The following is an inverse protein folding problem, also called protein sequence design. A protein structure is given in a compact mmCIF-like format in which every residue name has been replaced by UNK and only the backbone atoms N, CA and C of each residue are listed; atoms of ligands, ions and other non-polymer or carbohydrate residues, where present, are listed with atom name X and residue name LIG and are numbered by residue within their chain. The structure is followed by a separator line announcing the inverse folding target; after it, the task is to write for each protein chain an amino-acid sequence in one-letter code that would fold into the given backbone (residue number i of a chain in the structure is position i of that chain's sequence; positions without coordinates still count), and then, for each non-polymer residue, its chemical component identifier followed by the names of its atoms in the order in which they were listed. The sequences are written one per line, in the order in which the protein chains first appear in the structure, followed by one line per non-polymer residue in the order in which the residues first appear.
data_IF_196257454065
#
_entry.id   IF_196257454065
#
_cell.length_a   1.000
_cell.length_b   1.000
_cell.length_c   1.000
_cell.angle_alpha   90.00
_cell.angle_beta   90.00
_cell.angle_gamma   90.00
#
_symmetry.space_group_name_H-M   'P 1'
#
loop_
_entity.id
_entity.type
_entity.pdbx_description
1 polymer ?
#
# COMPACT_ATOMS: atom_id res chain seq x y z
N UNK A 1 41.58 10.96 -66.18
CA UNK A 1 41.59 11.00 -64.63
C UNK A 1 40.70 11.24 -64.36
N UNK A 2 39.36 10.31 -63.81
CA UNK A 2 38.79 9.81 -63.44
C UNK A 2 38.28 10.19 -61.60
N UNK A 3 38.02 11.20 -61.51
CA UNK A 3 37.73 12.20 -60.21
C UNK A 3 36.50 11.06 -59.47
N UNK A 4 37.13 10.61 -58.49
CA UNK A 4 36.51 9.61 -57.54
C UNK A 4 36.30 10.88 -55.94
N UNK A 5 34.89 11.55 -56.13
CA UNK A 5 34.27 11.90 -55.02
C UNK A 5 33.84 10.96 -54.31
N UNK A 6 34.72 10.89 -53.23
CA UNK A 6 34.41 10.59 -52.18
C UNK A 6 33.34 11.37 -51.17
N UNK A 7 32.30 10.19 -51.19
CA UNK A 7 31.00 10.37 -50.55
C UNK A 7 31.10 10.17 -49.21
N UNK A 8 31.05 11.48 -47.62
CA UNK A 8 31.47 11.12 -46.90
C UNK A 8 30.29 10.52 -46.00
N UNK A 9 29.98 9.09 -44.97
CA UNK A 9 28.87 8.97 -44.89
C UNK A 9 29.03 8.90 -43.65
N UNK A 10 28.99 10.22 -42.89
CA UNK A 10 28.25 10.55 -41.20
C UNK A 10 27.83 9.12 -40.60
N UNK A 11 28.04 8.25 -40.00
CA UNK A 11 27.35 8.08 -39.09
C UNK A 11 26.69 8.44 -37.83
N UNK A 12 25.60 8.24 -38.07
CA UNK A 12 24.20 8.84 -37.38
C UNK A 12 24.60 8.10 -35.73
N UNK A 13 25.10 8.73 -35.47
CA UNK A 13 25.28 7.94 -33.75
C UNK A 13 23.70 8.26 -33.03
N UNK A 14 22.65 7.42 -33.57
CA UNK A 14 21.63 6.95 -32.66
C UNK A 14 22.00 6.84 -31.08
N UNK A 15 21.70 7.73 -30.08
CA UNK A 15 22.46 7.83 -28.52
C UNK A 15 20.75 6.75 -28.09
N UNK A 16 21.57 5.75 -27.32
CA UNK A 16 20.09 5.04 -27.24
C UNK A 16 19.65 5.76 -25.52
N UNK A 17 18.28 6.53 -25.83
CA UNK A 17 17.39 6.91 -25.11
C UNK A 17 17.16 5.82 -24.01
N UNK A 18 17.85 5.68 -22.87
CA UNK A 18 17.35 4.67 -22.11
C UNK A 18 15.84 5.28 -21.32
N UNK A 19 14.83 5.16 -22.28
CA UNK A 19 13.64 5.14 -21.46
C UNK A 19 13.25 3.84 -20.22
N UNK A 20 13.76 3.95 -19.38
CA UNK A 20 14.01 3.34 -18.45
C UNK A 20 13.73 3.40 -17.01
N UNK A 21 12.19 4.39 -16.84
CA UNK A 21 12.24 4.60 -15.31
C UNK A 21 10.76 4.76 -15.12
N UNK A 22 10.35 5.02 -13.67
CA UNK A 22 8.42 4.83 -13.81
C UNK A 22 8.21 5.43 -12.38
N UNK A 23 7.23 5.41 -11.97
CA UNK A 23 6.28 5.89 -10.95
C UNK A 23 5.52 4.92 -10.44
N UNK A 24 4.59 5.09 -8.88
CA UNK A 24 3.41 4.58 -9.20
C UNK A 24 2.12 5.50 -9.31
N UNK A 25 1.15 4.68 -10.44
CA UNK A 25 0.44 5.45 -11.12
C UNK A 25 -1.25 5.30 -10.71
N UNK A 26 -1.20 4.24 -9.96
CA UNK A 26 -2.84 4.45 -9.42
C UNK A 26 -2.26 3.58 -8.05
N UNK A 27 -3.30 3.73 -7.32
CA UNK A 27 -3.50 3.13 -6.35
C UNK A 27 -5.00 2.40 -5.91
N UNK A 28 -5.52 1.52 -5.47
CA UNK A 28 -5.98 0.57 -5.32
C UNK A 28 -6.42 0.19 -4.17
N UNK A 29 -7.95 0.19 -3.71
CA UNK A 29 -8.17 -0.69 -2.16
C UNK A 29 -9.17 -1.43 -1.97
N UNK A 30 -8.75 -2.67 -1.58
CA UNK A 30 -9.81 -3.93 -1.79
C UNK A 30 -10.43 -4.25 -3.24
N UNK A 31 -9.51 -4.27 -4.30
CA UNK A 31 -9.77 -4.18 -5.87
C UNK A 31 -11.00 -3.37 -5.99
N UNK A 32 -11.91 -2.17 -5.13
CA UNK A 32 -13.42 -1.76 -5.72
C UNK A 32 -13.04 -0.53 -5.56
N UNK A 33 -11.76 0.18 -5.11
CA UNK A 33 -11.68 1.67 -5.75
C UNK A 33 -10.50 1.72 -6.69
N UNK A 34 -10.41 2.42 -7.31
CA UNK A 34 -8.72 2.70 -8.03
C UNK A 34 -9.12 4.21 -7.94
N UNK A 35 -7.37 4.78 -7.56
CA UNK A 35 -7.27 6.14 -7.16
C UNK A 35 -6.19 6.49 -8.11
N UNK A 36 -6.10 7.47 -9.35
CA UNK A 36 -5.33 7.65 -10.48
C UNK A 36 -4.29 9.03 -9.91
N UNK A 37 -2.83 8.83 -9.72
CA UNK A 37 -1.90 9.92 -9.54
C UNK A 37 -1.53 10.68 -10.57
N UNK A 38 -1.27 11.96 -10.18
CA UNK A 38 -0.46 12.65 -11.77
C UNK A 38 0.63 12.23 -12.58
N UNK A 39 0.78 12.23 -13.71
CA UNK A 39 1.98 12.05 -14.63
C UNK A 39 3.37 13.24 -13.90
N UNK A 40 4.03 12.54 -13.95
CA UNK A 40 5.32 13.34 -13.10
C UNK A 40 5.76 14.59 -13.65
N UNK A 41 6.64 15.54 -13.40
CA UNK A 41 5.86 16.74 -14.23
C UNK A 41 5.26 17.48 -14.49
N UNK A 42 3.44 17.38 -14.21
CA UNK A 42 2.44 17.59 -14.72
C UNK A 42 2.35 18.57 -13.79
N UNK A 43 1.01 19.84 -14.39
CA UNK A 43 0.31 21.13 -13.52
C UNK A 43 -0.53 19.75 -12.66
N UNK A 44 -0.16 19.30 -11.36
CA UNK A 44 -0.94 18.66 -10.50
C UNK A 44 -2.07 18.98 -10.67
N UNK A 45 -3.13 17.51 -10.67
CA UNK A 45 -4.68 18.03 -9.79
C UNK A 45 -4.73 17.30 -8.78
N UNK A 46 -6.16 17.29 -8.02
CA UNK A 46 -6.05 16.59 -6.51
C UNK A 46 -5.89 15.07 -7.05
N UNK A 47 -5.37 14.72 -5.87
CA UNK A 47 -4.28 13.41 -6.04
C UNK A 47 -4.09 13.02 -4.28
N UNK A 48 -4.47 11.71 -4.22
CA UNK A 48 -3.33 10.73 -2.97
C UNK A 48 -1.83 10.60 -2.92
N UNK A 49 -1.26 10.89 -4.31
CA UNK A 49 -0.25 10.24 -4.60
C UNK A 49 0.65 11.48 -4.86
N UNK A 50 1.43 11.87 -3.84
CA UNK A 50 2.35 12.92 -4.53
C UNK A 50 2.58 13.02 -5.22
N UNK A 51 3.12 14.56 -6.20
CA UNK A 51 3.38 15.20 -7.05
C UNK A 51 4.99 15.06 -7.25
N UNK A 52 5.62 14.08 -8.22
CA UNK A 52 7.49 14.54 -8.52
C UNK A 52 7.40 15.23 -9.68
N UNK A 53 8.75 15.75 -9.53
CA UNK A 53 8.85 16.43 -10.94
C UNK A 53 9.91 15.74 -12.03
N UNK A 54 10.48 14.42 -11.59
CA UNK A 54 10.95 13.55 -12.47
C UNK A 54 10.82 11.97 -12.10
N UNK A 55 10.81 11.20 -13.33
CA UNK A 55 10.69 9.86 -12.94
C UNK A 55 12.36 9.20 -12.41
N UNK A 56 13.40 10.16 -12.66
CA UNK A 56 14.82 9.65 -12.47
C UNK A 56 15.08 9.54 -10.90
N UNK A 57 15.88 8.09 -11.23
CA UNK A 57 16.10 7.05 -9.79
C UNK A 57 16.51 8.63 -8.59
N UNK A 58 16.16 8.21 -7.47
CA UNK A 58 16.75 9.14 -6.39
C UNK A 58 18.33 8.37 -5.92
N UNK A 59 18.71 9.25 -6.41
CA UNK A 59 20.43 8.24 -6.43
C UNK A 59 20.91 8.99 -4.69
N UNK A 60 22.03 7.89 -4.03
CA UNK A 60 22.64 8.24 -2.53
C UNK A 60 21.78 8.03 -1.18
N UNK A 61 22.24 7.11 -0.75
CA UNK A 61 20.88 7.04 0.70
C UNK A 61 20.55 7.92 1.29
N UNK A 62 21.68 9.32 1.30
CA UNK A 62 21.72 10.51 2.09
C UNK A 62 20.74 11.57 1.46
N UNK A 63 20.31 11.52 0.59
CA UNK A 63 19.53 12.45 -0.23
C UNK A 63 18.45 12.47 0.28
N UNK A 64 17.24 13.63 -0.15
CA UNK A 64 16.24 14.33 1.11
C UNK A 64 15.45 13.63 0.45
N UNK A 65 15.48 13.58 -0.97
CA UNK A 65 13.86 12.73 -1.60
C UNK A 65 13.95 11.46 -1.37
N UNK A 66 14.51 10.62 -0.88
CA UNK A 66 14.56 8.82 -0.59
C UNK A 66 13.07 9.04 0.32
N UNK A 67 12.82 9.87 1.37
CA UNK A 67 11.40 9.90 1.68
C UNK A 67 10.10 9.52 0.74
N UNK A 68 10.03 10.14 -0.17
CA UNK A 68 8.80 10.72 -1.12
C UNK A 68 8.93 10.82 -2.63
N UNK A 69 10.17 10.74 -2.98
CA UNK A 69 10.65 10.77 -4.25
C UNK A 69 11.26 12.46 -5.20
N UNK A 70 11.79 12.53 -6.26
CA UNK A 70 12.23 14.15 -6.60
C UNK A 70 11.14 14.91 -6.69
N UNK A 71 11.80 16.19 -5.17
CA UNK A 71 10.20 17.78 -5.65
C UNK A 71 9.25 17.43 -5.55
N UNK A 72 8.88 16.00 -4.51
CA UNK A 72 7.91 15.46 -3.81
C UNK A 72 6.92 16.68 -3.13
N UNK A 73 5.71 16.97 -3.90
CA UNK A 73 5.01 18.18 -3.26
C UNK A 73 4.11 17.20 -2.35
N UNK A 74 3.37 18.20 -1.30
CA UNK A 74 1.99 17.96 -0.46
C UNK A 74 0.86 16.72 -1.81
N UNK A 75 0.47 16.28 -1.53
CA UNK A 75 -0.88 15.33 -1.73
C UNK A 75 -1.87 16.12 -1.45
N UNK A 76 -2.51 16.59 -2.49
CA UNK A 76 -3.85 17.26 -2.23
C UNK A 76 -5.31 16.88 -1.62
N UNK A 77 -5.02 15.42 -2.14
CA UNK A 77 -6.39 14.43 -1.43
C UNK A 77 -5.78 13.55 -0.83
N UNK A 78 -6.79 13.20 0.57
CA UNK A 78 -6.82 11.78 1.36
C UNK A 78 -7.81 10.95 1.03
N UNK A 79 -7.60 9.62 1.52
CA UNK A 79 -8.60 8.90 1.92
C UNK A 79 -8.42 7.85 2.48
N UNK A 80 -9.42 7.41 3.02
CA UNK A 80 -9.70 6.77 4.03
C UNK A 80 -9.59 5.68 4.11
N UNK A 81 -8.73 4.43 5.12
CA UNK A 81 -8.65 2.80 4.35
C UNK A 81 -8.96 2.69 5.98
N UNK A 82 -8.87 1.33 5.90
CA UNK A 82 -9.27 0.40 7.37
C UNK A 82 -8.00 -0.12 7.78
N UNK A 83 -7.60 -0.87 8.71
CA UNK A 83 -6.71 -1.70 9.02
C UNK A 83 -7.22 -3.27 8.74
N UNK A 84 -6.23 -4.13 7.52
CA UNK A 84 -6.41 -4.84 6.88
C UNK A 84 -6.59 -5.29 5.43
N UNK A 85 -7.07 -3.42 5.08
CA UNK A 85 -7.23 -3.61 3.64
C UNK A 85 -6.18 -3.84 3.29
N UNK A 86 -6.69 -4.34 1.46
CA UNK A 86 -5.49 -4.87 0.56
C UNK A 86 -4.96 -3.66 -0.19
N UNK A 87 -3.86 -3.23 -0.20
CA UNK A 87 -3.38 -1.89 -0.82
C UNK A 87 -2.67 -2.31 -2.11
N UNK A 88 -3.19 -2.14 -3.54
CA UNK A 88 -2.71 -2.20 -4.99
C UNK A 88 -2.01 -1.02 -5.66
N UNK A 89 -0.57 -1.10 -5.69
CA UNK A 89 0.18 -0.27 -5.94
C UNK A 89 0.94 -0.63 -7.73
N UNK A 90 -0.23 0.08 -8.65
CA UNK A 90 0.48 0.17 -9.93
C UNK A 90 1.19 1.29 -10.86
N UNK A 91 2.32 0.42 -11.47
CA UNK A 91 3.68 1.34 -11.25
C UNK A 91 3.39 1.49 -12.73
N UNK A 92 4.02 2.65 -13.64
CA UNK A 92 3.84 2.55 -14.96
C UNK A 92 5.59 3.59 -15.07
N UNK A 93 5.73 2.64 -16.55
CA UNK A 93 7.24 3.83 -16.92
C UNK A 93 6.75 5.29 -17.05
N UNK A 94 7.51 6.41 -16.88
CA UNK A 94 7.36 7.91 -17.13
C UNK A 94 6.57 8.24 -18.69
N UNK A 95 5.97 7.29 -19.45
CA UNK A 95 5.67 7.08 -20.80
C UNK A 95 4.13 6.94 -20.58
N UNK A 96 3.99 6.28 -19.76
CA UNK A 96 2.93 5.34 -19.12
C UNK A 96 2.97 4.17 -20.23
N UNK A 97 4.09 3.62 -20.08
CA UNK A 97 4.58 2.02 -20.26
C UNK A 97 4.67 0.83 -19.40
N UNK A 98 4.45 -0.15 -19.24
CA UNK A 98 5.23 -0.87 -18.30
C UNK A 98 6.66 -0.25 -17.87
N UNK A 99 6.98 -0.77 -16.56
CA UNK A 99 7.65 -0.87 -15.36
C UNK A 99 9.31 -1.43 -16.30
N UNK A 100 9.94 -0.59 -16.33
CA UNK A 100 11.15 -0.80 -17.07
C UNK A 100 12.30 -1.79 -16.49
N UNK A 101 12.10 -2.39 -15.34
CA UNK A 101 12.84 -2.80 -14.80
C UNK A 101 12.55 -3.88 -14.40
N UNK A 102 13.27 -5.39 -13.82
CA UNK A 102 12.98 -6.37 -13.78
C UNK A 102 13.95 -7.23 -12.54
N UNK A 103 14.72 -6.09 -11.91
CA UNK A 103 15.62 -7.08 -10.85
C UNK A 103 15.25 -5.92 -10.09
N UNK A 104 14.96 -6.18 -8.44
CA UNK A 104 15.22 -5.44 -7.26
C UNK A 104 14.02 -5.64 -6.12
N UNK A 105 14.69 -5.22 -4.70
CA UNK A 105 13.41 -5.31 -4.36
C UNK A 105 11.79 -4.21 -4.31
N UNK A 106 11.07 -4.66 -3.71
CA UNK A 106 10.23 -3.58 -3.48
C UNK A 106 9.91 -3.68 -2.04
N UNK A 107 10.01 -2.45 -1.18
CA UNK A 107 9.70 -2.01 0.27
C UNK A 107 8.28 -1.16 0.15
N UNK A 108 7.67 -1.47 1.56
CA UNK A 108 6.84 -0.12 1.92
C UNK A 108 6.50 -0.52 3.10
N UNK A 109 6.82 1.12 3.50
CA UNK A 109 6.89 1.76 4.25
C UNK A 109 5.46 2.69 5.09
N UNK A 110 5.23 3.07 6.26
CA UNK A 110 4.25 3.66 6.96
C UNK A 110 4.87 4.56 7.80
N UNK A 111 3.84 5.40 7.97
CA UNK A 111 4.44 6.75 9.14
C UNK A 111 2.95 7.39 9.71
N UNK A 112 3.07 7.81 10.91
CA UNK A 112 1.84 8.60 11.26
C UNK A 112 2.11 10.29 10.97
N UNK A 113 0.99 10.70 10.39
CA UNK A 113 0.90 12.46 10.21
C UNK A 113 0.95 13.04 11.39
N UNK A 114 1.34 14.39 11.69
CA UNK A 114 1.11 15.02 13.16
C UNK A 114 -0.95 15.17 13.48
N UNK A 115 -1.08 14.65 14.85
CA UNK A 115 -2.07 15.23 14.97
C UNK A 115 -3.49 14.09 14.16
N UNK A 116 -3.47 12.87 13.37
CA UNK A 116 -3.71 12.64 12.42
C UNK A 116 -4.36 13.15 10.89
N UNK A 117 -3.34 14.24 10.86
CA UNK A 117 -3.78 15.00 9.59
C UNK A 117 -2.80 14.88 8.80
N UNK A 118 -2.94 14.53 7.10
CA UNK A 118 -1.56 14.42 6.39
C UNK A 118 -1.91 15.35 5.54
N UNK A 119 -2.70 16.76 5.10
CA UNK A 119 -2.87 17.24 4.51
C UNK A 119 -1.70 18.43 4.45
N UNK A 120 -1.51 18.93 5.67
CA UNK A 120 0.06 19.72 5.77
C UNK A 120 1.16 18.92 6.02
N UNK A 121 1.61 17.73 6.05
CA UNK A 121 2.15 16.89 6.76
C UNK A 121 3.69 16.75 6.22
N UNK A 122 4.34 16.98 6.11
CA UNK A 122 6.16 17.50 5.87
C UNK A 122 6.25 15.90 6.33
N UNK A 123 7.03 15.09 5.41
CA UNK A 123 7.69 13.90 5.60
C UNK A 123 9.28 13.78 5.66
N UNK A 124 9.74 14.67 5.72
CA UNK A 124 11.38 15.32 5.66
C UNK A 124 11.79 14.96 6.35
N UNK A 125 11.35 15.41 8.22
CA UNK A 125 11.65 14.37 9.75
C UNK A 125 10.81 13.56 9.75
N UNK A 126 9.97 12.65 9.24
CA UNK A 126 9.22 11.49 9.78
C UNK A 126 10.16 10.46 10.01
N UNK A 127 9.35 9.92 10.90
CA UNK A 127 9.46 8.27 11.36
C UNK A 127 8.99 6.87 11.01
N UNK A 128 9.54 6.60 9.78
CA UNK A 128 8.64 5.37 9.28
C UNK A 128 9.09 4.04 9.88
N UNK A 129 8.38 3.12 9.47
CA UNK A 129 8.06 1.90 9.76
C UNK A 129 8.03 1.22 8.52
N UNK A 130 8.72 -0.16 8.53
CA UNK A 130 8.50 -0.88 7.19
C UNK A 130 7.57 -2.13 7.64
N UNK A 131 6.24 -1.95 6.45
CA UNK A 131 5.47 -3.13 6.42
C UNK A 131 5.62 -4.09 5.92
N UNK A 132 6.02 -4.02 4.63
CA UNK A 132 6.40 -4.71 3.70
C UNK A 132 7.42 -4.69 3.01
N UNK A 133 7.61 -5.99 2.57
CA UNK A 133 9.22 -6.32 1.56
C UNK A 133 9.66 -7.95 0.93
N UNK A 134 9.40 -7.83 -0.70
CA UNK A 134 9.34 -8.77 -1.78
C UNK A 134 10.71 -8.21 -2.49
N UNK A 135 11.73 -9.35 -2.37
CA UNK A 135 12.59 -9.33 -3.41
C UNK A 135 12.70 -10.41 -4.42
N UNK A 136 13.43 -11.66 -4.00
CA UNK A 136 13.56 -12.71 -4.83
C UNK A 136 12.30 -13.81 -4.59
N UNK A 137 11.77 -13.98 -5.61
CA UNK A 137 11.08 -15.36 -5.65
C UNK A 137 11.78 -16.89 -4.50
N UNK A 138 11.21 -16.99 -3.34
CA UNK A 138 11.50 -17.85 -2.72
C UNK A 138 11.70 -19.17 -3.77
N UNK A 139 12.90 -19.83 -3.40
CA UNK A 139 13.05 -21.65 -4.54
C UNK A 139 13.06 -21.46 -5.50
N UNK A 140 12.87 -20.41 -6.69
CA UNK A 140 13.39 -19.93 -7.28
C UNK A 140 14.73 -20.25 -8.24
N UNK A 141 15.27 -21.41 -8.72
CA UNK A 141 16.83 -21.77 -9.05
C UNK A 141 16.69 -20.24 -10.42
N UNK A 142 15.84 -19.63 -10.52
CA UNK A 142 16.31 -18.64 -11.66
C UNK A 142 16.86 -17.28 -11.02
N UNK A 143 16.52 -17.35 -9.78
CA UNK A 143 16.67 -16.58 -8.59
C UNK A 143 15.97 -15.02 -9.32
N UNK A 144 14.64 -15.30 -9.70
CA UNK A 144 13.72 -13.96 -10.21
C UNK A 144 13.03 -13.28 -9.04
N UNK A 145 13.45 -11.65 -9.68
CA UNK A 145 12.23 -10.93 -8.54
C UNK A 145 11.36 -10.84 -8.92
N UNK A 146 10.69 -10.49 -7.72
CA UNK A 146 8.75 -10.25 -7.67
C UNK A 146 8.71 -9.07 -8.49
N UNK A 147 9.82 -8.10 -8.61
CA UNK A 147 9.65 -7.14 -9.88
C UNK A 147 9.55 -7.25 -11.05
N UNK A 148 9.72 -8.24 -11.52
CA UNK A 148 9.72 -9.20 -12.76
C UNK A 148 8.36 -9.02 -13.16
N UNK A 149 7.10 -9.41 -12.63
CA UNK A 149 5.80 -9.23 -12.62
C UNK A 149 5.38 -8.16 -13.71
N UNK A 150 5.73 -6.66 -12.78
CA UNK A 150 5.51 -5.48 -13.09
C UNK A 150 6.04 -4.91 -14.52
N UNK A 151 7.71 -6.04 -14.73
CA UNK A 151 8.23 -5.99 -16.12
C UNK A 151 7.64 -6.59 -16.97
N UNK A 152 6.86 -7.81 -17.08
CA UNK A 152 6.87 -8.86 -17.70
C UNK A 152 4.94 -8.79 -17.92
N UNK A 153 4.12 -8.29 -17.74
CA UNK A 153 2.61 -7.90 -17.52
C UNK A 153 1.98 -6.05 -17.46
N UNK A 154 1.02 -5.97 -17.98
CA UNK A 154 0.67 -5.03 -18.08
C UNK A 154 -0.51 -4.80 -16.54
N UNK A 155 -0.97 -3.80 -15.57
CA UNK A 155 -1.64 -3.47 -14.88
C UNK A 155 -1.72 -4.66 -13.95
N UNK A 156 -0.45 -4.95 -13.56
CA UNK A 156 -0.16 -6.23 -12.33
C UNK A 156 0.12 -5.09 -11.18
N UNK A 157 -0.50 -5.22 -10.33
CA UNK A 157 -0.17 -4.28 -9.16
C UNK A 157 1.04 -4.78 -8.15
N UNK A 158 1.61 -4.34 -7.65
CA UNK A 158 2.50 -4.54 -6.30
C UNK A 158 1.36 -4.56 -5.09
N UNK A 159 0.78 -5.26 -4.57
CA UNK A 159 -0.01 -5.76 -3.28
C UNK A 159 0.57 -5.79 -1.91
N UNK A 160 0.09 -5.02 -1.21
CA UNK A 160 0.34 -4.91 -0.02
C UNK A 160 -0.74 -4.51 1.69
N UNK A 161 -0.81 -5.55 2.41
CA UNK A 161 -2.07 -5.73 3.30
C UNK A 161 -1.63 -4.64 4.18
N UNK A 162 -2.49 -4.05 4.55
CA UNK A 162 -2.43 -2.41 5.87
C UNK A 162 -2.45 -3.64 7.01
N UNK A 163 -1.64 -3.28 8.17
CA UNK A 163 -1.41 -4.05 9.53
C UNK A 163 -2.78 -4.16 10.56
N UNK A 164 -2.83 -4.94 10.25
CA UNK A 164 -4.44 -5.44 11.33
C UNK A 164 -4.24 -4.81 13.01
N UNK A 165 -4.76 -3.72 13.33
CA UNK A 165 -5.38 -3.61 14.42
C UNK A 165 -6.11 -4.42 15.39
N UNK A 166 -5.39 -5.21 16.17
CA UNK A 166 -6.15 -5.30 17.34
C UNK A 166 -6.78 -4.69 18.67
N UNK A 167 -8.10 -3.55 17.86
CA UNK A 167 -8.24 -3.14 19.52
C UNK A 167 -9.16 -4.43 20.01
N UNK A 168 -8.92 -4.26 21.24
CA UNK A 168 -9.70 -5.23 22.38
C UNK A 168 -10.79 -4.41 22.12
N UNK A 169 -12.01 -5.60 22.34
CA UNK A 169 -13.30 -5.46 22.21
C UNK A 169 -13.76 -4.99 23.00
N UNK A 170 -15.17 -4.22 22.85
CA UNK A 170 -15.93 -3.11 23.64
C UNK A 170 -15.85 -1.99 24.27
N UNK A 171 -16.04 -0.46 23.69
CA UNK A 171 -17.08 0.16 24.30
C UNK A 171 -18.62 0.31 23.12
N UNK A 172 -19.56 0.46 23.38
CA UNK A 172 -20.68 0.84 22.68
C UNK A 172 -20.78 2.32 21.73
N UNK A 173 -20.62 2.28 20.45
CA UNK A 173 -20.74 3.12 19.59
C UNK A 173 -21.89 4.52 20.03
N UNK A 174 -21.73 5.60 20.25
CA UNK A 174 -23.09 6.51 19.35
C UNK A 174 -22.41 6.93 17.86
N UNK A 175 -22.97 7.33 16.70
CA UNK A 175 -23.20 7.68 15.59
C UNK A 175 -22.63 9.49 15.23
N UNK A 176 -21.57 9.14 14.21
CA UNK A 176 -20.99 10.24 14.07
C UNK A 176 -19.97 11.15 14.32
N UNK A 177 -19.20 11.32 13.63
CA UNK A 177 -17.85 12.35 13.43
C UNK A 177 -17.06 12.25 14.63
N UNK A 178 -16.08 11.91 14.63
CA UNK A 178 -14.83 12.68 15.59
C UNK A 178 -13.63 11.07 15.34
N UNK A 179 -12.34 11.52 14.86
CA UNK A 179 -11.23 11.54 15.18
C UNK A 179 -11.21 10.60 16.88
N UNK A 180 -10.94 9.41 16.83
CA UNK A 180 -9.84 9.32 17.86
C UNK A 180 -8.52 9.91 18.05
N UNK A 181 -8.59 10.50 19.20
CA UNK A 181 -7.12 11.09 20.02
C UNK A 181 -6.76 9.70 20.85
N UNK A 182 -5.29 9.55 20.74
CA UNK A 182 -4.51 8.54 21.41
C UNK A 182 -4.10 9.82 22.81
N UNK A 183 -5.67 9.72 23.38
CA UNK A 183 -4.88 9.87 24.95
C UNK A 183 -3.88 8.99 26.02
N UNK A 184 -3.21 9.68 25.69
CA UNK A 184 -1.68 8.58 27.01
C UNK A 184 -2.09 7.45 27.35
N UNK A 185 -0.75 6.89 27.68
CA UNK A 185 -0.64 5.61 28.52
C UNK A 185 -0.81 4.32 28.31
N UNK A 186 -1.31 3.35 27.18
CA UNK A 186 -0.69 2.00 27.15
C UNK A 186 0.13 1.90 25.83
N UNK A 187 1.23 1.17 25.74
CA UNK A 187 1.63 0.50 24.98
C UNK A 187 1.17 -0.87 24.13
N UNK A 188 0.39 0.45 23.19
CA UNK A 188 -1.03 -0.64 22.69
C UNK A 188 -0.39 -1.72 21.84
N UNK A 189 -0.87 -3.13 21.75
CA UNK A 189 -0.55 -3.88 21.07
C UNK A 189 -1.05 -3.71 18.71
N UNK A 190 -0.51 -3.18 18.44
CA UNK A 190 -0.70 -2.30 17.17
C UNK A 190 0.03 -0.85 16.71
N UNK A 191 1.03 -0.62 17.22
CA UNK A 191 1.56 0.56 16.41
C UNK A 191 3.16 0.26 17.25
N UNK A 192 3.77 1.07 16.21
CA UNK A 192 5.55 0.89 16.01
C UNK A 192 6.21 0.90 17.28
N UNK A 193 7.22 0.50 17.57
CA UNK A 193 8.06 0.68 18.66
C UNK A 193 9.01 1.58 17.94
N UNK A 194 9.92 2.60 19.22
CA UNK A 194 11.08 3.22 18.80
C UNK A 194 12.35 2.62 17.71
N UNK A 195 11.90 1.32 18.44
CA UNK A 195 13.00 0.35 17.52
C UNK A 195 12.26 -0.39 16.41
N UNK A 196 11.37 -0.04 15.57
CA UNK A 196 10.63 -0.11 14.06
C UNK A 196 10.51 1.19 13.85
N UNK A 197 11.00 2.25 14.15
CA UNK A 197 11.35 4.21 13.83
C UNK A 197 12.61 4.04 12.67
N UNK A 198 12.50 4.71 11.71
CA UNK A 198 13.63 5.03 10.81
C UNK A 198 13.31 6.68 10.27
N UNK A 199 14.30 7.31 9.46
CA UNK A 199 14.34 8.75 9.17
C UNK A 199 14.78 7.96 7.53
N UNK A 200 14.07 8.79 6.58
CA UNK A 200 14.43 8.83 5.42
C UNK A 200 14.88 10.28 4.78
N UNK A 201 15.85 10.71 4.69
CA UNK A 201 16.99 9.51 5.08
C UNK A 201 17.44 9.24 6.37
N UNK A 202 18.44 8.22 6.20
CA UNK A 202 18.84 7.52 7.42
C UNK A 202 19.13 6.50 7.64
N UNK A 203 18.12 5.90 7.06
CA UNK A 203 17.43 3.84 7.16
C UNK A 203 18.60 3.09 6.25
N UNK A 204 18.99 3.95 5.41
CA UNK A 204 19.61 3.34 4.20
C UNK A 204 21.44 3.74 4.41
N UNK A 205 22.60 2.96 3.52
CA UNK A 205 23.40 3.21 3.24
C UNK A 205 23.65 2.96 1.88
N UNK A 206 24.79 3.34 1.42
CA UNK A 206 24.96 3.65 -0.61
C UNK A 206 25.73 2.61 -0.13
N UNK A 207 26.76 1.65 0.93
CA UNK A 207 27.32 0.45 0.89
C UNK A 207 26.26 -1.02 2.04
N UNK A 208 25.50 -0.78 1.73
CA UNK A 208 24.05 -1.82 2.30
C UNK A 208 24.59 -2.77 1.26
N UNK A 209 24.52 -4.14 1.93
CA UNK A 209 24.76 -5.42 0.64
C UNK A 209 23.12 -5.53 0.64
N UNK A 210 22.22 -5.00 0.23
CA UNK A 210 21.24 -5.06 -0.26
C UNK A 210 21.06 -3.88 -1.25
N UNK A 211 21.80 -2.28 -1.26
CA UNK A 211 22.03 -1.10 -2.22
C UNK A 211 22.95 -1.25 -3.36
N UNK A 212 24.34 -2.12 -2.61
CA UNK A 212 25.47 -2.62 -3.40
C UNK A 212 25.69 -4.04 -3.28
N UNK A 213 25.00 -4.33 -4.61
CA UNK A 213 24.47 -6.06 -4.65
C UNK A 213 25.80 -6.06 -6.29
N UNK A 214 26.92 -6.35 -6.28
CA UNK A 214 28.47 -6.54 -6.88
C UNK A 214 27.37 -7.10 -7.53
N UNK A 215 26.89 -8.62 -7.39
CA UNK A 215 26.46 -10.11 -8.42
C UNK A 215 25.12 -10.16 -8.61
N UNK A 216 24.20 -8.65 -8.18
CA UNK A 216 22.72 -8.77 -8.33
C UNK A 216 22.18 -9.89 -9.80
N UNK A 217 23.05 -9.81 -10.82
CA UNK A 217 22.64 -10.85 -12.14
C UNK A 217 22.91 -11.89 -12.19
N UNK A 218 24.23 -12.24 -11.05
CA UNK A 218 24.71 -13.56 -10.83
C UNK A 218 23.74 -14.62 -10.60
N UNK A 219 22.94 -15.60 -11.06
CA UNK A 219 22.40 -16.59 -10.66
C UNK A 219 22.50 -18.22 -10.44
N UNK A 220 24.23 -18.50 -10.24
CA UNK A 220 24.60 -19.59 -10.30
C UNK A 220 26.11 -19.37 -9.05
N UNK A 221 25.52 -19.94 -7.84
CA UNK A 221 24.30 -19.84 -7.26
C UNK A 221 23.53 -18.61 -7.16
N UNK A 222 21.99 -18.45 -7.03
CA UNK A 222 21.37 -17.54 -6.69
C UNK A 222 21.88 -16.91 -5.44
N UNK A 223 22.55 -16.11 -5.37
CA UNK A 223 22.66 -15.28 -4.07
C UNK A 223 21.94 -15.00 -3.06
N UNK A 224 21.89 -15.15 -1.52
CA UNK A 224 21.10 -14.77 -0.41
C UNK A 224 20.77 -13.28 -0.78
N UNK A 225 19.58 -12.37 -1.10
CA UNK A 225 19.80 -10.97 -0.73
C UNK A 225 19.35 -10.32 0.54
N UNK A 226 20.03 -9.75 0.94
CA UNK A 226 19.99 -8.99 2.23
C UNK A 226 19.06 -7.52 1.76
N UNK A 227 17.73 -7.43 2.43
CA UNK A 227 16.92 -6.23 2.37
C UNK A 227 17.50 -4.83 3.30
N UNK A 228 17.78 -3.81 2.56
CA UNK A 228 18.35 -2.49 3.10
C UNK A 228 17.12 -1.95 4.17
N UNK A 229 17.57 -1.06 5.29
CA UNK A 229 16.41 -0.69 6.20
C UNK A 229 16.24 -1.51 7.44
N UNK A 230 15.30 -0.89 7.84
CA UNK A 230 14.86 -2.09 9.53
C UNK A 230 13.88 -3.10 9.09
N UNK A 231 13.98 -3.84 9.45
CA UNK A 231 13.01 -5.11 10.10
C UNK A 231 11.81 -4.98 9.76
N UNK A 232 10.88 -5.32 8.84
CA UNK A 232 9.35 -5.01 9.06
C UNK A 232 8.90 -5.47 10.19
N UNK A 233 7.91 -4.60 10.70
CA UNK A 233 7.96 -3.95 11.74
C UNK A 233 7.20 -4.84 12.86
N UNK A 234 7.21 -5.10 14.00
CA UNK A 234 7.59 -6.30 15.53
C UNK A 234 5.74 -6.60 15.31
N UNK A 235 5.31 -5.11 15.29
CA UNK A 235 3.35 -5.43 15.60
C UNK A 235 2.55 -6.12 13.87
N UNK A 236 3.64 -5.89 13.06
CA UNK A 236 2.89 -6.58 11.71
C UNK A 236 3.24 -7.95 11.22
N UNK A 237 4.46 -8.39 11.57
CA UNK A 237 4.58 -10.17 11.90
C UNK A 237 3.94 -10.85 12.98
N UNK A 238 3.34 -10.10 13.84
CA UNK A 238 2.59 -10.57 15.34
C UNK A 238 1.26 -10.90 14.63
N UNK A 239 0.76 -9.93 13.78
CA UNK A 239 -0.24 -10.39 12.95
C UNK A 239 -0.51 -11.38 12.16
N UNK A 240 -0.22 -11.73 11.92
CA UNK A 240 0.37 -13.14 10.86
C UNK A 240 0.51 -14.18 11.65
N UNK A 241 0.57 -14.30 12.78
CA UNK A 241 0.62 -16.00 13.53
C UNK A 241 -0.48 -16.13 14.18
N UNK A 242 -1.56 -15.95 13.69
CA UNK A 242 -3.04 -16.91 13.80
C UNK A 242 -3.55 -17.58 13.38
N UNK A 243 -3.03 -18.99 13.84
CA UNK A 243 -3.67 -19.88 13.95
C UNK A 243 -2.96 -21.68 13.94
N UNK A 244 -2.73 -21.69 14.99
CA UNK A 244 -1.66 -23.19 14.89
C UNK A 244 -1.88 -24.03 16.32
N UNK A 245 -2.56 -23.33 17.77
CA UNK A 245 -3.09 -24.33 18.66
C UNK A 245 -3.59 -25.78 18.48
N UNK A 246 -2.23 -26.17 17.99
CA UNK A 246 -2.70 -27.99 18.37
C UNK A 246 -3.28 -28.49 19.08
N UNK A 247 -4.10 -29.40 19.34
CA UNK A 247 -5.02 -29.99 20.44
C UNK A 247 -3.94 -31.10 20.89
N UNK A 248 -3.82 -30.55 22.43
CA UNK A 248 -3.62 -32.08 22.88
C UNK A 248 -4.76 -32.01 24.14
N UNK A 249 -5.58 -32.82 24.08
CA UNK A 249 -6.65 -33.72 24.85
C UNK A 249 -5.95 -34.35 26.59
N UNK A 250 -6.43 -33.85 27.04
CA UNK A 250 -6.89 -34.79 28.42
C UNK A 250 -7.82 -34.25 29.43
N UNK A 251 -8.77 -34.63 29.55
CA UNK A 251 -10.00 -34.97 30.46
C UNK A 251 -9.66 -34.58 32.11
N UNK A 252 -10.89 -34.10 32.26
CA UNK A 252 -11.38 -33.97 33.65
C UNK A 252 -12.50 -33.42 33.89
N UNK A 253 -13.76 -34.01 33.75
CA UNK A 253 -15.23 -33.62 34.20
C UNK A 253 -15.03 -34.05 35.83
N UNK A 254 -15.95 -33.39 36.55
CA UNK A 254 -17.64 -33.52 36.65
C UNK A 254 -18.46 -32.09 37.29
N UNK A 255 -19.11 -31.87 36.92
CA UNK A 255 -20.32 -31.54 37.17
C UNK A 255 -20.69 -30.49 38.52
N UNK A 256 -21.67 -29.32 38.15
CA UNK A 256 -23.14 -29.21 38.77
C UNK A 256 -23.85 -28.21 38.02
N UNK A 257 -24.46 -28.33 37.20
CA UNK A 257 -26.04 -28.08 37.80
C UNK A 257 -26.56 -27.02 38.28
N UNK A 258 -27.36 -25.90 37.42
CA UNK A 258 -28.19 -24.88 38.23
C UNK A 258 -28.75 -24.43 36.92
N UNK A 259 -30.46 -24.59 37.02
CA UNK A 259 -31.54 -23.81 35.45
C UNK A 259 -31.92 -22.87 36.29
N UNK A 260 -32.64 -21.70 34.53
CA UNK A 260 -33.69 -21.04 35.49
C UNK A 260 -33.87 -19.52 35.76
N UNK A 261 -33.67 -18.97 34.92
CA UNK A 261 -34.96 -17.84 34.48
C UNK A 261 -35.77 -17.38 35.76
N UNK A 262 -35.64 -16.07 35.90
CA UNK A 262 -37.20 -15.58 35.64
C UNK A 262 -36.60 -13.76 36.25
N UNK A 263 -37.53 -12.96 35.79
CA UNK A 263 -37.83 -11.30 35.68
C UNK A 263 -37.83 -10.91 37.13
N UNK A 264 -38.20 -9.77 37.86
CA UNK A 264 -38.75 -8.75 37.25
C UNK A 264 -38.61 -7.24 37.73
N UNK A 265 -38.85 -6.53 36.46
CA UNK A 265 -39.62 -5.33 36.37
C UNK A 265 -39.44 -4.16 37.94
N UNK A 266 -39.82 -2.78 37.62
CA UNK A 266 -39.79 -1.88 37.82
C UNK A 266 -39.23 -0.04 37.71
N UNK A 267 -39.52 0.60 37.69
CA UNK A 267 -40.96 1.56 37.91
C UNK A 267 -40.16 2.85 37.34
N UNK A 268 -40.76 3.14 36.40
CA UNK A 268 -40.79 4.83 36.02
C UNK A 268 -40.68 6.42 37.12
N UNK A 269 -40.28 7.26 37.23
CA UNK A 269 -41.49 7.99 36.59
C UNK A 269 -41.11 9.14 35.55
N UNK A 270 -41.91 9.57 34.92
CA UNK A 270 -42.18 10.90 34.36
C UNK A 270 -42.08 12.46 34.87
N UNK A 271 -41.70 12.91 34.07
CA UNK A 271 -41.76 14.83 34.23
C UNK A 271 -41.38 15.19 32.87
N UNK A 272 -42.60 16.15 32.03
CA UNK A 272 -42.52 17.29 31.61
C UNK A 272 -41.45 17.59 30.05
N UNK A 273 -41.89 17.79 28.79
CA UNK A 273 -42.08 18.20 27.81
C UNK A 273 -41.50 20.22 28.19
N UNK A 274 -41.24 20.71 27.05
CA UNK A 274 -41.84 21.61 26.34
C UNK A 274 -41.53 21.70 24.77
N UNK A 275 -42.68 21.60 24.02
CA UNK A 275 -43.15 21.61 22.48
C UNK A 275 -41.73 21.92 21.82
N UNK A 276 -41.18 21.83 20.65
CA UNK A 276 -41.10 22.70 20.03
C UNK A 276 -40.89 22.40 17.77
N UNK A 277 -41.74 22.70 17.54
CA UNK A 277 -42.54 21.39 16.05
C UNK A 277 -40.91 21.58 14.71
N UNK A 278 -41.10 20.65 14.14
CA UNK A 278 -39.84 21.26 13.20
C UNK A 278 -39.96 21.64 12.14
N UNK A 279 -38.32 22.27 11.98
CA UNK A 279 -38.32 22.65 10.20
C UNK A 279 -37.91 21.92 9.60
N UNK A 280 -39.07 21.40 8.16
CA UNK A 280 -38.61 20.73 7.51
C UNK A 280 -37.67 21.38 6.47
N UNK A 281 -36.64 21.31 5.37
CA UNK A 281 -36.16 21.58 4.64
C UNK A 281 -36.89 20.89 3.53
N UNK A 282 -37.53 21.35 2.56
CA UNK A 282 -37.63 20.51 1.70
C UNK A 282 -37.12 20.71 0.14
N UNK A 283 -36.15 19.87 -0.34
CA UNK A 283 -35.53 20.11 -1.56
C UNK A 283 -36.53 19.66 -2.87
N UNK A 284 -36.41 20.93 -3.27
CA UNK A 284 -37.08 20.77 -5.11
C UNK A 284 -36.77 19.76 -6.16
N UNK A 285 -37.41 18.75 -6.27
CA UNK A 285 -36.65 18.33 -7.34
C UNK A 285 -37.44 18.57 -8.79
N UNK A 286 -36.38 19.09 -9.67
CA UNK A 286 -36.71 19.97 -10.87
C UNK A 286 -36.84 18.02 -11.86
N UNK A 287 -38.04 17.76 -12.78
CA UNK A 287 -37.95 17.05 -13.42
C UNK A 287 -37.73 17.64 -15.14
N UNK A 288 -37.53 16.36 -15.82
CA UNK A 288 -37.14 16.21 -17.21
C UNK A 288 -35.38 16.51 -17.89
N UNK A 289 -35.18 15.82 -18.25
CA UNK A 289 -35.64 15.09 -19.88
C UNK A 289 -34.49 13.75 -19.87
N UNK A 290 -35.56 13.22 -20.80
CA UNK A 290 -35.33 11.16 -20.99
C UNK A 290 -34.29 11.40 -22.30
N UNK A 291 -33.26 11.25 -22.25
CA UNK A 291 -32.40 11.15 -23.75
C UNK A 291 -32.13 9.44 -23.52
N UNK A 292 -32.41 8.64 -24.79
CA UNK A 292 -32.04 7.09 -24.76
C UNK A 292 -30.65 6.87 -24.98
N UNK A 293 -29.94 6.11 -24.68
CA UNK A 293 -28.72 5.92 -24.66
C UNK A 293 -28.37 4.42 -24.81
N UNK A 294 -28.50 3.92 -25.98
CA UNK A 294 -28.07 1.95 -26.48
C UNK A 294 -27.35 1.74 -25.53
N UNK A 295 -27.51 0.50 -24.98
CA UNK A 295 -26.53 -0.30 -23.88
C UNK A 295 -25.75 -1.05 -25.22
N UNK A 296 -24.51 -0.81 -25.15
CA UNK A 296 -23.22 -1.76 -25.20
C UNK A 296 -22.59 -2.76 -24.26
N UNK A 297 -23.22 -3.91 -23.64
CA UNK A 297 -22.73 -4.84 -23.07
C UNK A 297 -20.95 -4.85 -22.81
N UNK A 298 -20.48 -4.40 -21.62
CA UNK A 298 -19.03 -4.60 -21.74
C UNK A 298 -18.99 -6.32 -21.17
N UNK A 299 -18.14 -6.91 -22.18
CA UNK A 299 -17.69 -8.56 -21.76
C UNK A 299 -17.32 -8.91 -20.57
N UNK A 300 -17.54 -9.31 -19.22
CA UNK A 300 -17.30 -9.42 -18.08
C UNK A 300 -16.67 -11.18 -18.50
N UNK A 301 -15.36 -11.19 -17.98
CA UNK A 301 -14.11 -12.12 -17.57
C UNK A 301 -15.09 -13.07 -17.26
N UNK A 302 -15.54 -14.27 -17.10
CA UNK A 302 -15.85 -15.08 -16.32
C UNK A 302 -14.05 -16.13 -16.15
N UNK A 303 -13.97 -16.56 -15.55
CA UNK A 303 -12.71 -17.12 -15.19
C UNK A 303 -11.42 -16.09 -14.81
N UNK A 304 -11.31 -15.75 -13.41
CA UNK A 304 -9.71 -15.73 -13.29
C UNK A 304 -9.09 -16.73 -13.85
N UNK A 305 -7.81 -16.88 -13.98
CA UNK A 305 -6.84 -17.97 -14.80
C UNK A 305 -6.60 -18.42 -13.38
N UNK A 306 -5.79 -19.48 -13.37
CA UNK A 306 -5.42 -20.34 -12.34
C UNK A 306 -3.94 -19.96 -12.12
N UNK A 307 -3.65 -18.99 -12.95
CA UNK A 307 -2.05 -18.38 -12.44
C UNK A 307 -2.67 -16.94 -11.54
N UNK A 308 -3.90 -16.40 -11.65
CA UNK A 308 -4.23 -15.32 -10.47
C UNK A 308 -4.51 -16.30 -9.03
N UNK A 309 -4.89 -17.05 -9.09
CA UNK A 309 -5.22 -18.16 -8.03
C UNK A 309 -3.90 -18.83 -7.06
N UNK A 310 -2.86 -18.74 -7.69
CA UNK A 310 -1.95 -19.19 -7.09
C UNK A 310 -1.20 -18.44 -6.81
N UNK A 311 -1.07 -16.56 -7.47
CA UNK A 311 -0.96 -15.95 -6.81
C UNK A 311 -1.75 -15.16 -5.46
N UNK A 312 -3.00 -15.46 -5.44
CA UNK A 312 -3.71 -15.73 -3.93
C UNK A 312 -3.56 -16.47 -2.67
N UNK A 313 -2.93 -17.42 -3.09
CA UNK A 313 -2.66 -18.31 -2.41
C UNK A 313 -1.32 -19.19 -2.09
N UNK A 314 -0.16 -18.33 -2.42
CA UNK A 314 1.38 -18.38 -1.89
C UNK A 314 1.39 -17.11 -1.07
N UNK A 315 0.60 -16.46 -0.74
CA UNK A 315 0.23 -15.05 0.33
C UNK A 315 0.17 -15.74 1.69
N UNK A 316 -0.58 -17.25 1.78
CA UNK A 316 -1.05 -17.83 3.05
C UNK A 316 -0.31 -18.72 3.08
N UNK A 317 0.74 -19.05 2.70
CA UNK A 317 2.08 -20.16 3.10
C UNK A 317 3.28 -20.33 3.19
N UNK A 318 3.95 -18.96 2.96
CA UNK A 318 4.94 -18.42 3.41
C UNK A 318 5.64 -17.60 4.85
N UNK A 319 4.60 -17.98 6.13
CA UNK A 319 4.68 -18.17 6.99
C UNK A 319 5.05 -19.21 7.93
N UNK A 320 6.02 -19.52 7.63
CA UNK A 320 7.14 -20.51 8.32
C UNK A 320 8.68 -20.30 7.87
#
# INVERSE_FOLDING_TARGET
MICLRRVLLLPLLALPSVLGHGFVWKVGIDATQTLIGNVPNAKPTGSIVRQINSVDPVKGADNPYVNCGNDAQLAEDIVDVNPGDNMSFLWAGGDLSRWPHNIGPMLTYMTACPDSDCSTFNSSNAKWFKIAQVGRIPNDSQGTWFQNFLFTADGVPANVTLPHQHRPRTVPHPPRNNCASPSDRSRGTGVPTDDDLVTLPGAYSDTDPGILVPDVFNVDPVPAYTFPGPAIASFVTASSSGSSSGSGSRSGSPSATGSRSSSPSATAPASSSPTSSPKTCKLKRASTSTLSKRATEAPRPRHLSRIMRDLMLSFKHTAH
#
